data_IF_129155480239
#
_entry.id   IF_129155480239
#
_cell.length_a   1.000
_cell.length_b   1.000
_cell.length_c   1.000
_cell.angle_alpha   90.00
_cell.angle_beta   90.00
_cell.angle_gamma   90.00
#
_symmetry.space_group_name_H-M   'P 1'
#
loop_
_entity.id
_entity.type
_entity.pdbx_description
1 polymer ?
#
# COMPACT_ATOMS: atom_id res chain seq x y z
N UNK A 1 8.87 -41.40 1.46
CA UNK A 1 7.94 -40.32 2.43
C UNK A 1 7.96 -38.97 1.90
N UNK A 2 7.20 -38.96 0.92
CA UNK A 2 7.39 -37.28 0.06
C UNK A 2 6.36 -36.57 0.85
N UNK A 3 5.15 -37.22 1.63
CA UNK A 3 4.24 -36.46 1.58
C UNK A 3 4.47 -35.42 3.14
N UNK A 4 4.90 -35.74 3.58
CA UNK A 4 5.21 -35.00 4.98
C UNK A 4 5.78 -33.94 4.28
N UNK A 5 6.63 -33.82 3.58
CA UNK A 5 6.98 -32.67 2.83
C UNK A 5 6.40 -31.33 2.33
N UNK A 6 5.80 -31.89 1.50
CA UNK A 6 4.74 -31.28 0.69
C UNK A 6 3.68 -30.79 1.59
N UNK A 7 3.52 -31.43 2.74
CA UNK A 7 2.58 -30.76 3.70
C UNK A 7 2.83 -29.41 4.44
N UNK A 8 4.36 -29.63 4.90
CA UNK A 8 4.76 -28.68 5.82
C UNK A 8 5.45 -27.82 4.99
N UNK A 9 5.95 -27.60 3.28
CA UNK A 9 6.01 -26.59 2.00
C UNK A 9 4.69 -25.62 2.37
N UNK A 10 3.37 -26.44 1.84
CA UNK A 10 1.91 -25.74 1.98
C UNK A 10 1.83 -25.10 3.26
N UNK A 11 2.02 -25.72 4.55
CA UNK A 11 1.76 -24.84 6.15
C UNK A 11 2.56 -23.66 5.90
N UNK A 12 4.05 -24.09 5.37
CA UNK A 12 5.14 -22.83 5.39
C UNK A 12 4.55 -21.61 4.53
N UNK A 13 4.13 -22.02 3.32
CA UNK A 13 4.01 -21.27 2.40
C UNK A 13 2.85 -20.62 2.44
N UNK A 14 1.37 -21.20 3.22
CA UNK A 14 0.27 -20.70 3.64
C UNK A 14 0.56 -20.07 4.78
N UNK A 15 1.07 -20.04 5.52
CA UNK A 15 0.93 -19.17 6.50
C UNK A 15 2.00 -18.02 6.95
N UNK A 16 3.36 -18.02 5.82
CA UNK A 16 4.17 -16.92 5.00
C UNK A 16 3.30 -16.25 4.36
N UNK A 17 2.41 -16.49 3.43
CA UNK A 17 1.74 -15.89 2.33
C UNK A 17 0.89 -14.98 3.54
N UNK A 18 -0.50 -15.21 4.11
CA UNK A 18 -0.80 -14.98 5.09
C UNK A 18 0.04 -13.64 6.21
N UNK A 19 0.88 -14.15 7.25
CA UNK A 19 1.72 -13.20 7.35
C UNK A 19 2.08 -11.84 6.74
N UNK A 20 2.59 -11.73 5.16
CA UNK A 20 3.04 -11.19 4.48
C UNK A 20 2.01 -10.27 3.67
N UNK A 21 0.56 -10.76 4.38
CA UNK A 21 -0.68 -10.12 3.94
C UNK A 21 -1.09 -9.24 5.40
N UNK A 22 -0.37 -9.68 6.39
CA UNK A 22 -0.80 -9.15 7.57
C UNK A 22 0.02 -8.16 7.95
N UNK A 23 1.58 -7.91 7.41
CA UNK A 23 2.78 -7.11 7.39
C UNK A 23 2.88 -6.58 6.17
N UNK A 24 1.72 -5.66 5.78
CA UNK A 24 2.04 -4.73 4.20
C UNK A 24 1.61 -3.43 4.81
N UNK A 25 3.03 -2.60 3.85
CA UNK A 25 3.15 -0.92 3.71
C UNK A 25 1.80 -1.01 2.99
N UNK A 26 1.04 0.60 3.03
CA UNK A 26 0.32 0.97 2.16
C UNK A 26 0.85 2.05 1.82
N UNK A 27 0.85 2.83 0.18
CA UNK A 27 1.31 3.91 0.25
C UNK A 27 0.06 4.71 -0.58
N UNK A 28 -0.93 5.47 0.14
CA UNK A 28 -2.32 6.12 -0.36
C UNK A 28 -1.68 7.23 -0.87
N UNK A 29 -2.59 7.60 -2.18
CA UNK A 29 -2.50 8.78 -2.57
C UNK A 29 -4.00 9.39 -2.85
N UNK A 30 -4.18 10.81 -2.27
CA UNK A 30 -5.33 11.15 -2.38
C UNK A 30 -5.49 12.69 -3.68
N UNK A 31 -6.16 11.72 -4.34
CA UNK A 31 -6.37 12.83 -6.08
C UNK A 31 -7.47 13.75 -5.23
N UNK A 32 -7.34 15.48 -6.21
CA UNK A 32 -8.13 16.67 -5.68
C UNK A 32 -9.80 16.84 -6.45
N UNK A 33 -10.34 15.28 -7.20
CA UNK A 33 -11.35 15.14 -7.83
C UNK A 33 -11.89 13.86 -7.51
N UNK A 34 -11.25 12.77 -6.73
CA UNK A 34 -11.74 11.79 -6.19
C UNK A 34 -12.13 11.60 -4.98
N UNK A 35 -13.50 10.54 -4.82
CA UNK A 35 -14.12 10.44 -3.57
C UNK A 35 -13.08 9.52 -2.71
N UNK A 36 -12.19 8.63 -3.41
CA UNK A 36 -11.62 7.47 -2.57
C UNK A 36 -10.34 7.55 -2.96
N UNK A 37 -9.01 7.20 -2.10
CA UNK A 37 -7.91 7.09 -2.11
C UNK A 37 -7.19 5.75 -3.17
N UNK A 38 -6.45 6.26 -3.78
CA UNK A 38 -5.50 4.98 -4.61
C UNK A 38 -4.77 4.42 -4.04
N UNK A 39 -4.69 3.17 -3.56
CA UNK A 39 -3.35 2.48 -2.81
C UNK A 39 -2.37 1.92 -3.43
N UNK A 40 -1.07 1.56 -3.12
CA UNK A 40 -0.28 0.65 -3.66
C UNK A 40 0.21 0.37 -2.27
N UNK A 41 0.56 -1.14 -2.57
CA UNK A 41 1.00 -1.65 -1.47
C UNK A 41 1.96 -2.07 -1.61
N UNK A 42 3.05 -2.48 -0.45
CA UNK A 42 4.58 -2.57 -0.42
C UNK A 42 4.46 -3.65 0.52
N UNK A 43 5.42 -4.96 0.24
CA UNK A 43 6.13 -5.90 1.21
C UNK A 43 6.91 -5.28 1.96
N UNK A 44 8.10 -4.51 1.65
CA UNK A 44 8.90 -3.61 2.41
C UNK A 44 8.47 -2.37 2.91
N UNK A 45 8.96 -2.19 4.33
CA UNK A 45 9.16 -0.97 4.68
C UNK A 45 10.25 0.36 3.84
N UNK A 46 10.87 -0.03 3.24
CA UNK A 46 12.02 0.52 2.89
C UNK A 46 11.48 0.70 1.43
N UNK A 47 10.94 0.08 0.63
CA UNK A 47 9.98 0.06 -0.96
C UNK A 47 9.19 1.49 -0.91
N UNK A 48 8.15 1.21 0.21
CA UNK A 48 7.35 2.20 0.84
C UNK A 48 7.84 3.05 1.29
N UNK A 49 8.69 3.36 1.63
CA UNK A 49 9.21 4.94 2.07
C UNK A 49 10.08 5.35 0.86
N UNK A 50 10.49 4.62 -0.58
CA UNK A 50 11.25 4.96 -1.69
C UNK A 50 10.04 5.56 -2.66
N UNK A 51 8.99 4.95 -2.46
CA UNK A 51 7.63 5.39 -3.57
C UNK A 51 6.92 6.56 -2.76
N UNK A 52 6.82 6.92 -1.12
CA UNK A 52 6.16 7.76 -0.22
C UNK A 52 7.67 9.18 -1.06
N UNK A 53 8.82 8.74 -0.45
CA UNK A 53 9.73 9.80 -1.10
C UNK A 53 9.79 10.47 -2.43
N UNK A 54 9.61 9.40 -3.66
CA UNK A 54 9.28 9.43 -5.16
C UNK A 54 8.09 10.77 -5.20
N UNK A 55 6.80 9.76 -4.59
CA UNK A 55 5.38 11.01 -4.91
C UNK A 55 5.62 12.31 -4.49
N UNK A 56 6.47 12.66 -3.19
CA UNK A 56 6.70 13.58 -2.16
C UNK A 56 8.08 14.57 -3.05
N UNK A 57 8.57 14.29 -3.85
CA UNK A 57 9.54 14.89 -3.87
C UNK A 57 9.34 15.19 -5.68
N UNK A 58 8.26 14.31 -6.64
CA UNK A 58 7.14 14.87 -7.81
C UNK A 58 6.59 16.29 -7.41
N UNK A 59 6.18 16.08 -6.30
CA UNK A 59 5.04 17.28 -5.51
C UNK A 59 5.77 18.36 -5.37
N UNK A 60 6.85 18.48 -5.01
CA UNK A 60 7.40 19.55 -4.59
C UNK A 60 8.35 20.25 -5.70
N UNK A 61 8.07 19.12 -6.38
CA UNK A 61 8.66 20.13 -7.98
C UNK A 61 7.63 20.89 -8.85
N UNK A 62 6.18 20.90 -8.23
CA UNK A 62 5.18 21.22 -9.05
C UNK A 62 5.11 21.80 -10.62
N UNK A 63 5.31 20.27 -11.02
CA UNK A 63 5.72 20.41 -12.30
C UNK A 63 4.47 19.33 -12.98
N UNK A 64 3.88 19.23 -13.90
CA UNK A 64 3.17 17.77 -14.48
C UNK A 64 3.80 16.53 -14.48
N UNK A 65 4.51 15.95 -13.91
CA UNK A 65 4.88 14.78 -14.06
C UNK A 65 4.16 13.42 -14.08
N UNK A 66 4.29 12.75 -14.49
CA UNK A 66 3.21 10.78 -14.49
C UNK A 66 4.68 9.91 -13.25
N UNK A 67 3.46 9.96 -12.11
CA UNK A 67 4.69 8.80 -11.50
C UNK A 67 3.99 7.40 -11.88
N UNK A 68 4.53 6.56 -11.71
CA UNK A 68 4.26 5.02 -12.10
C UNK A 68 4.58 4.32 -10.88
N UNK A 69 3.93 3.73 -10.30
CA UNK A 69 4.22 2.84 -9.19
C UNK A 69 3.45 1.59 -9.43
N UNK A 70 4.44 0.26 -8.90
CA UNK A 70 3.57 -1.19 -9.02
C UNK A 70 3.18 -1.91 -7.42
N UNK A 71 2.01 -2.46 -8.14
CA UNK A 71 1.98 -3.08 -6.49
C UNK A 71 2.18 -4.23 -6.30
N UNK A 72 2.74 -4.62 -4.99
CA UNK A 72 3.46 -5.78 -4.88
C UNK A 72 2.14 -7.05 -4.61
N UNK A 73 1.10 -6.67 -3.95
CA UNK A 73 0.31 -7.71 -3.50
C UNK A 73 -0.91 -8.01 -4.55
N UNK A 74 -1.02 -7.32 -6.02
CA UNK A 74 -1.64 -7.89 -7.10
C UNK A 74 -0.60 -7.91 -8.08
N UNK A 75 0.01 -9.17 -8.42
CA UNK A 75 0.72 -9.38 -9.77
C UNK A 75 0.37 -8.65 -10.98
N UNK A 76 1.33 -7.80 -11.86
CA UNK A 76 1.10 -7.35 -12.93
C UNK A 76 -0.06 -5.67 -12.79
N UNK A 77 -0.38 -5.31 -11.31
CA UNK A 77 -1.03 -4.11 -11.43
C UNK A 77 -0.12 -2.99 -10.75
N UNK A 78 -0.01 -2.16 -12.15
CA UNK A 78 0.98 -0.66 -12.11
C UNK A 78 -0.09 0.43 -11.66
N UNK A 79 0.51 1.43 -11.27
CA UNK A 79 -0.71 2.64 -11.21
C UNK A 79 -0.30 3.56 -12.00
N UNK A 80 -0.43 4.89 -12.68
CA UNK A 80 0.20 5.50 -13.01
C UNK A 80 -0.88 7.26 -12.90
N UNK A 81 -0.49 7.87 -11.91
CA UNK A 81 -0.85 9.40 -12.00
C UNK A 81 -0.33 10.65 -11.99
N UNK A 82 -1.05 11.00 -12.65
CA UNK A 82 -0.42 12.92 -12.85
C UNK A 82 -0.64 13.91 -11.44
N UNK A 83 0.82 13.98 -11.60
CA UNK A 83 0.86 14.19 -10.28
C UNK A 83 0.33 16.32 -10.00
N UNK A 84 0.17 16.81 -10.75
CA UNK A 84 -1.06 17.30 -11.12
C UNK A 84 -2.24 17.56 -9.87
N UNK A 85 -2.72 16.65 -10.03
CA UNK A 85 -4.23 15.87 -9.66
C UNK A 85 -3.76 15.45 -8.30
N UNK A 86 -2.26 15.01 -7.97
CA UNK A 86 -2.50 14.89 -6.36
C UNK A 86 -2.74 15.82 -5.35
N UNK A 87 -3.55 15.69 -4.49
CA UNK A 87 -3.88 16.62 -3.35
C UNK A 87 -3.05 16.14 -1.89
N UNK A 88 -2.35 14.85 -1.97
CA UNK A 88 -1.63 13.90 -0.85
C UNK A 88 -0.96 13.09 -0.98
N UNK A 89 -0.30 12.62 -0.63
CA UNK A 89 0.36 11.31 -0.24
C UNK A 89 0.82 10.69 1.14
N UNK A 90 0.68 9.63 1.58
CA UNK A 90 0.74 8.77 2.63
C UNK A 90 1.31 7.58 3.11
N UNK A 91 2.00 7.14 3.88
CA UNK A 91 2.63 5.76 4.01
C UNK A 91 1.74 5.13 5.43
N UNK A 92 1.91 4.52 5.43
CA UNK A 92 1.50 3.75 6.95
C UNK A 92 1.59 1.57 6.91
N UNK A 93 1.71 1.29 7.95
CA UNK A 93 1.82 -0.05 8.21
C UNK A 93 0.44 -0.66 8.45
N UNK A 94 0.02 -1.78 7.72
CA UNK A 94 -1.06 -2.36 7.89
C UNK A 94 -1.17 -3.51 8.75
N UNK A 95 -1.00 -3.28 10.44
CA UNK A 95 -0.52 -4.39 11.22
C UNK A 95 -2.01 -4.99 11.26
N UNK A 96 -1.65 -6.23 11.31
CA UNK A 96 -2.72 -7.49 11.42
C UNK A 96 -3.10 -7.75 12.76
N UNK A 97 -3.83 -6.41 12.98
CA UNK A 97 -4.01 -6.62 14.36
C UNK A 97 -5.51 -5.94 14.97
N UNK A 98 -6.78 -7.30 14.22
CA UNK A 98 -8.19 -7.24 14.75
C UNK A 98 -8.83 -5.54 14.72
N UNK A 99 -9.16 -5.45 13.75
CA UNK A 99 -10.51 -4.33 13.60
C UNK A 99 -11.00 -4.04 12.18
N UNK A 100 -12.35 -5.50 11.89
CA UNK A 100 -12.56 -5.63 11.24
C UNK A 100 -13.84 -4.51 10.77
N UNK A 101 -13.61 -3.17 11.14
CA UNK A 101 -15.02 -2.32 11.19
C UNK A 101 -13.87 -0.65 11.31
N UNK A 102 -14.16 0.34 10.30
CA UNK A 102 -14.87 1.54 10.82
C UNK A 102 -13.65 2.67 10.46
N UNK A 103 -12.63 2.24 11.20
CA UNK A 103 -11.48 3.42 11.22
C UNK A 103 -10.62 3.43 9.63
N UNK A 104 -11.14 4.92 8.90
CA UNK A 104 -10.90 4.59 7.51
C UNK A 104 -9.13 5.40 7.88
N UNK A 105 -8.27 5.16 7.17
CA UNK A 105 -6.52 5.34 7.32
C UNK A 105 -7.50 7.18 6.76
N UNK A 106 -6.15 7.98 7.54
CA UNK A 106 -6.07 9.12 7.36
C UNK A 106 -6.82 9.87 8.74
N UNK A 107 -6.63 11.55 8.42
CA UNK A 107 -7.30 12.26 8.71
C UNK A 107 -9.01 12.47 8.90
N UNK A 108 -9.55 11.69 8.21
CA UNK A 108 -10.93 10.86 8.67
C UNK A 108 -11.39 10.22 9.30
N UNK A 109 -9.82 9.39 10.16
CA UNK A 109 -10.55 8.77 11.56
C UNK A 109 -10.91 9.39 12.74
N UNK A 110 -10.36 11.28 12.50
CA UNK A 110 -10.93 11.49 13.87
C UNK A 110 -12.44 12.23 13.53
N UNK A 111 -13.24 11.91 12.80
CA UNK A 111 -14.96 12.42 13.17
C UNK A 111 -15.39 12.13 13.37
N UNK A 112 -15.07 10.96 14.24
CA UNK A 112 -16.04 10.16 14.84
C UNK A 112 -16.16 10.88 16.53
N UNK A 113 -16.35 11.71 17.20
CA UNK A 113 -16.94 12.18 18.39
C UNK A 113 -17.24 11.02 19.14
#
# INVERSE_FOLDING_TARGET
>A
MPYMSAIFDILETGLLGKINFLLMYIVELSMKHTALPMSVQKQTKEAADDAYAMVLNALKTGQPVIVELSCDKQEGKKLSVLVSELAAVQVYEKSGGASSSGKAAGFFAMANE
#
